data_IF_165397684304
#
_entry.id   IF_165397684304
#
_cell.length_a   1.000
_cell.length_b   1.000
_cell.length_c   1.000
_cell.angle_alpha   90.00
_cell.angle_beta   90.00
_cell.angle_gamma   90.00
#
_symmetry.space_group_name_H-M   'P 1'
#
loop_
_entity.id
_entity.type
_entity.pdbx_description
1 polymer ?
#
# COMPACT_ATOMS: atom_id res chain seq x y z
N UNK A 1 17.01 -3.04 29.52
CA UNK A 1 16.03 -3.21 28.00
C UNK A 1 17.72 -2.73 26.69
N UNK A 2 17.30 -3.31 25.70
CA UNK A 2 17.88 -3.15 24.59
C UNK A 2 17.69 -2.26 23.76
N UNK A 3 18.17 -1.36 23.48
CA UNK A 3 17.39 -0.59 22.66
C UNK A 3 17.81 -1.28 20.84
N UNK A 4 16.65 -1.41 20.00
CA UNK A 4 16.79 -1.87 18.71
C UNK A 4 18.33 -1.18 18.18
N UNK A 5 19.10 -1.78 17.18
CA UNK A 5 20.05 -1.09 16.19
C UNK A 5 18.90 -0.36 15.36
N UNK A 6 19.35 0.67 14.56
CA UNK A 6 19.03 1.03 13.51
C UNK A 6 19.61 -0.43 12.41
N UNK A 7 18.45 -0.60 11.28
CA UNK A 7 19.08 -1.15 10.68
C UNK A 7 19.04 -0.23 9.61
N UNK A 8 19.85 -0.51 8.21
CA UNK A 8 19.18 0.17 6.69
C UNK A 8 19.48 -0.73 6.02
N UNK A 9 18.59 -1.21 5.12
CA UNK A 9 17.56 -2.03 4.46
C UNK A 9 17.91 -1.35 2.94
N UNK A 10 18.95 -2.77 2.02
CA UNK A 10 18.72 -2.16 0.84
C UNK A 10 17.65 -3.13 -0.13
N UNK A 11 17.08 -2.02 -0.91
CA UNK A 11 16.19 -2.66 -2.20
C UNK A 11 16.33 -3.66 -2.88
N UNK A 12 17.87 -3.62 -3.05
CA UNK A 12 17.87 -4.92 -3.72
C UNK A 12 17.79 -6.28 -2.93
N UNK A 13 18.08 -6.21 -1.82
CA UNK A 13 18.22 -7.63 -0.52
C UNK A 13 16.70 -7.81 -0.15
N UNK A 14 15.64 -7.04 -0.83
CA UNK A 14 13.99 -7.53 -0.21
C UNK A 14 13.47 -8.39 -1.05
N UNK A 15 13.27 -9.09 -0.19
CA UNK A 15 11.84 -9.98 -1.60
C UNK A 15 10.88 -9.26 -2.47
N UNK A 16 10.99 -9.79 -3.55
CA UNK A 16 9.45 -8.70 -4.46
C UNK A 16 8.35 -9.72 -4.17
N UNK A 17 7.32 -9.08 -3.98
CA UNK A 17 5.86 -9.37 -3.67
C UNK A 17 5.17 -8.61 -5.04
N UNK A 18 4.90 -10.09 -6.18
CA UNK A 18 4.36 -9.43 -7.31
C UNK A 18 2.41 -10.44 -7.13
N UNK A 19 2.24 -10.32 -6.17
CA UNK A 19 1.44 -10.94 -6.29
C UNK A 19 -0.11 -10.15 -7.08
N UNK A 20 -0.05 -9.26 -6.70
CA UNK A 20 -1.11 -8.49 -6.90
C UNK A 20 -0.68 -6.90 -8.39
N UNK A 21 0.08 -7.97 -8.95
CA UNK A 21 0.78 -7.01 -9.95
C UNK A 21 2.38 -6.34 -9.44
N UNK A 22 2.39 -5.37 -10.01
CA UNK A 22 3.46 -4.58 -9.91
C UNK A 22 4.91 -4.92 -8.97
N UNK A 23 6.04 -4.69 -8.61
CA UNK A 23 7.02 -5.31 -8.12
C UNK A 23 7.13 -4.61 -6.74
N UNK A 24 6.42 -4.85 -5.37
CA UNK A 24 6.25 -4.35 -4.21
C UNK A 24 7.36 -5.04 -3.30
N UNK A 25 7.94 -4.03 -2.65
CA UNK A 25 9.18 -4.06 -1.56
C UNK A 25 8.83 -3.56 -0.21
N UNK A 26 8.64 -4.37 0.56
CA UNK A 26 8.07 -3.77 2.15
C UNK A 26 9.78 -3.97 2.64
N UNK A 27 10.41 -2.90 3.02
CA UNK A 27 11.51 -2.83 3.23
C UNK A 27 11.89 -2.26 4.69
N UNK A 28 10.68 -1.78 4.89
CA UNK A 28 10.96 -1.44 6.69
C UNK A 28 9.58 -1.45 7.64
N UNK A 29 9.90 -3.36 7.99
CA UNK A 29 8.96 -3.73 8.38
C UNK A 29 8.98 -4.21 10.07
N UNK A 30 7.81 -4.77 10.59
CA UNK A 30 8.39 -5.09 11.91
C UNK A 30 9.54 -6.75 11.66
N UNK A 31 9.34 -7.28 10.79
CA UNK A 31 9.95 -8.67 10.37
C UNK A 31 11.88 -8.32 10.21
N UNK A 32 11.69 -7.11 9.46
CA UNK A 32 13.14 -6.59 8.61
C UNK A 32 14.23 -5.26 10.24
N UNK A 33 12.85 -4.94 10.52
CA UNK A 33 13.29 -4.08 11.86
C UNK A 33 13.09 -3.50 12.85
N UNK A 34 11.90 -4.45 13.14
CA UNK A 34 11.38 -4.31 14.86
C UNK A 34 10.80 -3.08 15.10
N UNK A 35 9.65 -2.30 13.47
CA UNK A 35 8.64 -1.37 13.59
C UNK A 35 7.74 -2.19 14.46
N UNK A 36 6.77 -0.89 14.77
CA UNK A 36 5.76 -1.09 15.91
C UNK A 36 4.67 -0.19 15.35
N UNK A 37 4.81 0.81 14.35
CA UNK A 37 3.89 1.57 14.27
C UNK A 37 3.47 1.56 12.51
N UNK A 38 3.97 1.20 11.75
CA UNK A 38 3.61 0.84 10.48
C UNK A 38 5.13 0.23 10.13
N UNK A 39 4.86 0.08 8.43
CA UNK A 39 5.52 -0.44 7.93
C UNK A 39 5.74 0.21 6.74
N UNK A 40 7.02 0.38 5.47
CA UNK A 40 7.16 1.08 4.46
C UNK A 40 8.09 0.20 3.62
N UNK A 41 7.58 0.59 2.41
CA UNK A 41 8.17 0.29 1.36
C UNK A 41 8.49 0.69 0.01
N UNK A 42 8.75 0.48 -1.17
CA UNK A 42 8.70 0.85 -2.82
C UNK A 42 7.89 -0.01 -3.38
N UNK A 43 7.14 0.55 -4.07
CA UNK A 43 6.07 -0.37 -5.18
C UNK A 43 6.88 0.42 -6.86
N UNK A 44 7.43 -0.55 -7.47
CA UNK A 44 7.79 -0.30 -8.65
C UNK A 44 6.69 -0.99 -10.26
N UNK A 45 6.66 -0.02 -10.79
CA UNK A 45 5.36 -0.60 -11.78
C UNK A 45 5.83 -0.28 -12.93
N UNK A 46 5.81 -0.91 -13.89
CA UNK A 46 6.03 -1.11 -15.22
C UNK A 46 4.94 -0.85 -16.37
N UNK A 47 5.32 0.23 -17.20
CA UNK A 47 4.43 0.42 -18.18
C UNK A 47 2.87 -0.57 -18.78
N UNK A 48 1.92 -0.42 -18.34
CA UNK A 48 1.11 -1.04 -18.89
C UNK A 48 0.64 -2.02 -18.06
N UNK A 49 1.78 -2.06 -16.77
CA UNK A 49 1.07 -3.05 -15.08
C UNK A 49 0.33 -2.16 -14.54
N UNK A 50 -0.04 -2.93 -13.44
CA UNK A 50 -0.72 -1.85 -12.31
C UNK A 50 -0.85 -2.98 -11.11
N UNK A 51 -0.79 -2.33 -10.26
CA UNK A 51 -1.03 -2.68 -8.72
C UNK A 51 -2.62 -3.31 -8.36
N UNK A 52 -2.74 -4.01 -8.18
CA UNK A 52 -4.33 -4.66 -8.60
C UNK A 52 -5.33 -4.15 -7.00
N UNK A 53 -6.36 -3.80 -7.61
CA UNK A 53 -7.38 -3.09 -6.54
C UNK A 53 -7.35 -3.82 -5.27
N UNK A 54 -7.54 -3.44 -4.04
CA UNK A 54 -7.34 -3.51 -2.26
C UNK A 54 -7.47 -2.72 -1.79
N UNK A 55 -7.82 -3.01 -0.15
CA UNK A 55 -8.04 -1.86 0.62
C UNK A 55 -7.30 -2.34 1.87
N UNK A 56 -7.32 -1.43 3.04
CA UNK A 56 -6.80 -1.87 4.28
C UNK A 56 -7.25 -1.20 5.38
N UNK A 57 -7.80 -2.60 5.78
CA UNK A 57 -9.06 -2.52 7.04
C UNK A 57 -8.42 -1.62 8.86
N UNK A 58 -7.03 -1.55 8.48
CA UNK A 58 -6.10 -1.32 10.18
C UNK A 58 -5.55 0.13 9.58
N UNK A 59 -5.10 0.20 8.15
CA UNK A 59 -3.81 1.27 8.02
C UNK A 59 -4.63 2.53 7.18
N UNK A 60 -3.88 3.57 7.62
CA UNK A 60 -4.08 4.70 6.27
C UNK A 60 -2.61 4.12 5.81
N UNK A 61 -2.50 4.51 4.25
CA UNK A 61 -2.08 4.38 3.21
C UNK A 61 -0.96 5.85 2.68
N UNK A 62 0.01 6.28 2.95
CA UNK A 62 1.08 7.70 2.74
C UNK A 62 1.72 7.16 1.31
N UNK A 63 1.63 7.69 0.39
CA UNK A 63 2.17 7.67 -0.92
C UNK A 63 2.82 8.65 -1.15
N UNK A 64 4.43 8.73 -2.02
CA UNK A 64 4.94 9.49 -2.24
C UNK A 64 5.34 9.19 -4.24
N UNK A 65 5.40 9.77 -4.82
CA UNK A 65 5.49 9.40 -6.22
C UNK A 65 7.00 9.75 -6.61
N UNK A 66 8.18 9.11 -6.49
CA UNK A 66 9.23 9.22 -6.69
C UNK A 66 9.78 9.61 -8.18
N UNK A 67 8.72 8.68 -9.39
CA UNK A 67 9.12 8.86 -10.65
C UNK A 67 7.85 8.27 -11.52
N UNK A 68 7.59 8.39 -12.66
CA UNK A 68 7.18 7.74 -13.61
C UNK A 68 5.70 8.57 -13.46
N UNK A 69 4.65 8.25 -14.18
CA UNK A 69 3.29 8.64 -14.11
C UNK A 69 2.54 7.66 -14.15
N UNK A 70 1.43 7.97 -12.35
CA UNK A 70 0.81 6.89 -12.37
C UNK A 70 -1.00 7.31 -12.61
N UNK A 71 -1.69 6.34 -12.69
CA UNK A 71 -3.38 7.03 -11.78
C UNK A 71 -3.82 6.09 -11.09
N UNK A 72 -4.36 7.05 -9.82
CA UNK A 72 -4.89 5.21 -8.50
C UNK A 72 -6.08 5.79 -8.90
N UNK A 73 -6.88 4.91 -8.97
CA UNK A 73 -8.58 4.87 -9.08
C UNK A 73 -8.47 4.63 -7.15
N UNK A 74 -9.14 5.07 -6.78
CA UNK A 74 -10.01 5.65 -5.77
C UNK A 74 -11.51 5.44 -5.81
N UNK A 75 -11.96 4.61 -4.95
CA UNK A 75 -13.24 3.74 -4.81
C UNK A 75 -13.36 3.57 -6.57
N UNK A 76 -12.63 3.48 -7.43
CA UNK A 76 -13.28 3.67 -8.88
C UNK A 76 -12.73 4.84 -9.68
N UNK A 77 -12.54 5.99 -8.73
CA UNK A 77 -12.86 7.03 -9.42
C UNK A 77 -11.00 7.39 -9.98
N UNK A 78 -10.60 7.44 -11.25
CA UNK A 78 -9.28 7.67 -11.16
C UNK A 78 -9.14 9.26 -11.19
N UNK A 79 -7.75 9.21 -10.44
CA UNK A 79 -7.03 10.50 -10.29
C UNK A 79 -5.72 10.32 -10.82
N UNK A 80 -4.80 11.20 -11.39
CA UNK A 80 -3.54 11.37 -12.52
C UNK A 80 -2.94 11.78 -10.79
N UNK A 81 -1.80 11.05 -10.69
CA UNK A 81 -0.57 10.84 -9.68
C UNK A 81 0.69 11.28 -10.38
N UNK A 82 1.21 12.17 -10.18
CA UNK A 82 2.73 12.30 -11.23
C UNK A 82 3.88 12.60 -9.69
N UNK A 83 5.10 12.93 -10.02
CA UNK A 83 6.17 12.58 -9.39
C UNK A 83 6.27 14.07 -8.20
N UNK A 84 6.92 13.66 -7.57
CA UNK A 84 6.82 15.01 -6.21
C UNK A 84 5.49 14.68 -5.76
N UNK A 85 4.52 14.60 -6.16
CA UNK A 85 3.00 14.56 -5.40
C UNK A 85 2.75 13.56 -4.19
N UNK A 86 1.94 13.70 -3.19
CA UNK A 86 1.79 12.64 -2.02
C UNK A 86 0.39 12.30 -2.15
N UNK A 87 -0.13 11.57 -1.32
CA UNK A 87 -1.21 11.13 -1.22
C UNK A 87 -1.19 10.23 0.12
N UNK A 88 -3.08 10.13 0.27
CA UNK A 88 -2.95 9.85 1.90
C UNK A 88 -4.36 9.19 1.32
N UNK A 89 -4.16 7.86 1.65
CA UNK A 89 -5.50 6.68 1.07
C UNK A 89 -5.90 6.47 2.52
N UNK A 90 -7.17 6.78 2.83
CA UNK A 90 -8.07 6.43 4.22
C UNK A 90 -7.93 5.02 4.38
N UNK A 91 -8.41 4.19 5.52
CA UNK A 91 -8.31 2.70 5.71
C UNK A 91 -9.78 2.72 5.13
N UNK A 92 -9.95 1.66 4.39
CA UNK A 92 -11.26 1.19 4.20
C UNK A 92 -11.55 1.10 2.28
N UNK A 93 -10.61 2.67 1.95
CA UNK A 93 -10.75 2.63 0.46
C UNK A 93 -10.52 1.81 -0.24
N UNK A 94 -11.27 1.60 -1.54
CA UNK A 94 -10.11 0.87 -2.48
C UNK A 94 -9.74 1.91 -3.70
N UNK A 95 -8.33 1.08 -3.71
CA UNK A 95 -7.32 1.64 -4.57
C UNK A 95 -6.71 0.76 -5.55
N UNK A 96 -6.46 1.15 -6.37
CA UNK A 96 -5.12 0.38 -7.86
C UNK A 96 -4.61 1.61 -8.53
N UNK A 97 -3.74 1.36 -8.51
CA UNK A 97 -2.29 2.13 -9.44
C UNK A 97 -1.91 1.59 -10.84
N UNK A 98 -2.02 2.39 -11.50
CA UNK A 98 -1.67 1.97 -13.05
C UNK A 98 -0.86 2.84 -13.53
N UNK A 99 0.01 2.22 -14.39
CA UNK A 99 1.31 2.53 -14.87
C UNK A 99 0.35 3.39 -16.58
N UNK A 100 0.15 4.44 -16.70
CA UNK A 100 -0.52 4.92 -17.87
C UNK A 100 0.74 5.59 -18.50
N UNK A 101 2.02 6.12 -17.89
CA UNK A 101 2.79 6.16 -18.91
C UNK A 101 4.04 5.26 -19.52
N UNK A 102 5.12 5.70 -19.85
CA UNK A 102 5.77 5.28 -21.19
C UNK A 102 7.26 4.81 -20.56
N UNK A 103 7.21 4.89 -19.25
CA UNK A 103 8.80 4.68 -18.29
C UNK A 103 8.01 3.94 -17.09
N UNK A 104 9.34 3.51 -16.49
CA UNK A 104 9.04 2.63 -15.30
C UNK A 104 8.47 3.83 -14.06
N UNK A 105 7.33 3.57 -13.27
CA UNK A 105 6.74 4.57 -12.15
C UNK A 105 7.44 4.08 -10.62
N UNK A 106 7.47 4.58 -9.92
CA UNK A 106 8.08 4.21 -8.54
C UNK A 106 7.23 4.90 -7.86
N UNK A 107 6.76 4.34 -6.73
CA UNK A 107 6.00 4.97 -5.12
C UNK A 107 6.69 4.47 -3.92
N UNK A 108 7.01 5.14 -3.11
CA UNK A 108 7.13 4.79 -1.66
C UNK A 108 5.87 4.85 -1.35
N UNK A 109 5.66 3.93 -0.40
CA UNK A 109 4.00 3.80 0.59
C UNK A 109 4.71 3.29 1.86
N UNK A 110 3.63 3.93 2.70
CA UNK A 110 4.08 3.82 4.51
C UNK A 110 2.60 3.42 4.71
N UNK A 111 2.36 2.61 5.17
CA UNK A 111 1.03 1.57 6.28
C UNK A 111 0.97 2.12 7.79
N UNK A 112 -0.06 2.20 8.62
CA UNK A 112 0.36 2.74 9.61
C UNK A 112 -1.09 3.17 10.22
N UNK A 113 -1.96 2.65 11.44
CA UNK A 113 -1.41 1.66 12.03
C UNK A 113 -0.88 0.54 11.81
N UNK A 114 -0.23 -0.59 12.47
CA UNK A 114 0.10 -1.77 11.54
C UNK A 114 -1.61 -2.75 12.21
N UNK A 115 -1.72 -3.32 11.32
CA UNK A 115 -2.63 -4.78 11.29
C UNK A 115 -2.63 -5.63 12.40
N UNK A 116 -3.16 -6.17 13.09
CA UNK A 116 -3.11 -7.16 14.38
C UNK A 116 -1.92 -8.26 13.72
N UNK A 117 -2.01 -8.62 12.58
CA UNK A 117 -1.36 -9.68 11.95
C UNK A 117 -1.07 -9.31 10.05
N UNK A 118 0.01 -9.58 9.65
CA UNK A 118 0.24 -8.83 8.28
C UNK A 118 -1.06 -10.01 7.04
N UNK A 119 -1.62 -10.73 7.82
CA UNK A 119 -2.50 -11.53 6.60
C UNK A 119 -3.98 -10.77 6.79
N UNK A 120 -4.01 -9.46 7.71
CA UNK A 120 -5.21 -9.11 8.54
C UNK A 120 -5.16 -7.66 7.77
N UNK A 121 -3.76 -7.29 7.17
CA UNK A 121 -3.51 -6.02 6.63
C UNK A 121 -4.14 -5.17 5.14
N UNK A 122 -4.89 -6.34 4.43
CA UNK A 122 -5.08 -5.84 3.24
C UNK A 122 -6.34 -6.47 2.80
N UNK A 123 -6.69 -6.50 1.97
CA UNK A 123 -8.64 -7.37 1.00
C UNK A 123 -8.34 -7.29 -0.02
N UNK A 124 -8.05 -7.94 -1.21
CA UNK A 124 -8.00 -8.23 -2.68
C UNK A 124 -9.24 -7.71 -3.01
N UNK A 125 -9.39 -6.82 -3.95
CA UNK A 125 -10.86 -6.86 -4.59
C UNK A 125 -11.04 -6.38 -6.06
N UNK A 126 -9.47 -7.05 -6.37
CA UNK A 126 -9.69 -6.73 -8.21
C UNK A 126 -10.18 -7.74 -8.70
N UNK A 127 -11.02 -7.12 -9.97
CA UNK A 127 -12.23 -8.20 -10.39
C UNK A 127 -13.32 -8.29 -9.46
N UNK A 128 -13.58 -7.48 -8.30
CA UNK A 128 -15.07 -7.74 -7.37
C UNK A 128 -15.56 -6.20 -8.16
N UNK A 129 -17.05 -6.55 -7.58
CA UNK A 129 -17.94 -5.88 -7.80
C UNK A 129 -16.98 -4.59 -6.66
N UNK A 130 -17.61 -3.20 -7.03
CA UNK A 130 -17.39 -2.17 -5.60
C UNK A 130 -18.68 -2.15 -4.63
N UNK A 131 -18.07 -1.63 -3.42
CA UNK A 131 -19.11 -1.73 -2.68
C UNK A 131 -20.43 -0.80 -3.01
N UNK A 132 -21.49 -1.27 -2.84
CA UNK A 132 -22.94 -0.49 -2.78
C UNK A 132 -22.62 1.25 -1.97
N UNK A 133 -23.30 2.08 -2.43
CA UNK A 133 -23.26 3.18 -1.93
C UNK A 133 -23.95 2.84 -0.35
N UNK A 134 -23.07 3.75 0.56
CA UNK A 134 -23.72 3.39 1.78
C UNK A 134 -23.47 2.36 2.67
N UNK A 135 -22.59 0.98 1.82
CA UNK A 135 -21.94 -0.02 2.21
C UNK A 135 -20.65 0.52 2.95
N UNK A 136 -20.74 0.38 4.68
CA UNK A 136 -19.69 1.01 5.19
C UNK A 136 -18.20 -0.19 5.34
N UNK A 137 -17.45 0.06 5.38
CA UNK A 137 -16.92 -0.13 6.63
C UNK A 137 -17.23 -1.44 7.47
N UNK A 138 -16.25 -1.68 7.68
CA UNK A 138 -16.09 -2.88 8.44
C UNK A 138 -16.97 -3.18 9.98
N UNK A 139 -17.13 -4.75 10.41
CA UNK A 139 -17.68 -5.19 11.10
C UNK A 139 -16.98 -4.39 12.48
N UNK A 140 -17.64 -4.69 13.53
CA UNK A 140 -16.94 -3.46 14.86
C UNK A 140 -16.07 -4.52 15.45
N UNK A 141 -15.86 -5.55 15.16
CA UNK A 141 -14.93 -6.48 15.78
C UNK A 141 -13.33 -6.03 15.22
N UNK A 142 -13.48 -5.22 13.87
CA UNK A 142 -12.42 -5.32 13.40
C UNK A 142 -11.74 -3.94 14.33
N UNK A 143 -12.50 -2.87 14.74
CA UNK A 143 -11.91 -2.17 15.94
C UNK A 143 -11.36 -2.75 16.73
N UNK A 144 -12.14 -3.52 17.18
CA UNK A 144 -11.55 -4.23 18.58
C UNK A 144 -10.31 -4.58 18.93
N UNK A 145 -9.92 -5.44 17.35
CA UNK A 145 -8.41 -5.89 17.33
C UNK A 145 -7.10 -5.20 16.85
N UNK A 146 -7.83 -3.92 16.70
CA UNK A 146 -6.78 -2.46 16.96
C UNK A 146 -5.88 -2.61 17.93
N UNK A 147 -6.22 -2.47 19.00
CA UNK A 147 -6.37 -1.98 19.93
C UNK A 147 -4.44 -2.73 20.61
#
# INVERSE_FOLDING_TARGET
MIKPRPRIVELGETEPNTKRGGDLRAMLTPATVGSTSGFMGVAIVQPGDRIGEHYHPYSEEFVYVVCGELEVDLDGEPHPLRPEQGLMIPAYMRHRFRNVGEVEARIVFHLGPLAPRPQLGHVDTEGTEPAAAGEEAPPADVAEVRS
#
